data_IF_770385796554
#
_entry.id   IF_770385796554
#
_cell.length_a   1.000
_cell.length_b   1.000
_cell.length_c   1.000
_cell.angle_alpha   90.00
_cell.angle_beta   90.00
_cell.angle_gamma   90.00
#
_symmetry.space_group_name_H-M   'P 1'
#
loop_
_entity.id
_entity.type
_entity.pdbx_description
1 polymer ?
#
# COMPACT_ATOMS: atom_id res chain seq x y z
N UNK A 1 -5.54 -13.07 -35.66
CA UNK A 1 -6.39 -12.25 -34.90
C UNK A 1 -7.34 -11.81 -34.98
N UNK A 2 -8.53 -11.85 -33.89
CA UNK A 2 -9.58 -11.58 -33.92
C UNK A 2 -10.57 -10.76 -32.64
N UNK A 3 -11.80 -11.04 -32.31
CA UNK A 3 -12.05 -9.85 -31.29
C UNK A 3 -12.60 -10.38 -29.94
N UNK A 4 -12.21 -9.80 -29.13
CA UNK A 4 -13.23 -10.56 -27.83
C UNK A 4 -14.12 -9.91 -27.65
N UNK A 5 -15.35 -9.94 -26.97
CA UNK A 5 -16.59 -9.41 -27.36
C UNK A 5 -17.11 -9.52 -25.65
N UNK A 6 -17.63 -8.46 -25.04
CA UNK A 6 -17.49 -8.82 -23.70
C UNK A 6 -19.14 -7.90 -23.60
N UNK A 7 -20.00 -8.73 -22.83
CA UNK A 7 -21.22 -8.48 -23.17
C UNK A 7 -21.93 -7.77 -21.54
N UNK A 8 -22.64 -7.77 -21.03
CA UNK A 8 -23.27 -7.53 -19.58
C UNK A 8 -24.80 -8.06 -19.66
N UNK A 9 -25.20 -8.78 -19.15
CA UNK A 9 -26.58 -8.98 -18.66
C UNK A 9 -27.11 -9.09 -17.39
N UNK A 10 -27.64 -9.31 -16.69
CA UNK A 10 -28.25 -9.27 -15.18
C UNK A 10 -27.16 -9.13 -14.22
N UNK A 11 -26.04 -8.43 -14.20
CA UNK A 11 -25.07 -8.52 -13.24
C UNK A 11 -24.22 -8.96 -13.66
N UNK A 12 -24.37 -10.00 -14.14
CA UNK A 12 -23.28 -10.62 -15.33
C UNK A 12 -22.37 -10.47 -16.19
N UNK A 13 -21.00 -10.57 -16.38
CA UNK A 13 -19.98 -10.13 -17.65
C UNK A 13 -19.64 -11.38 -18.34
N UNK A 14 -20.22 -11.41 -19.34
CA UNK A 14 -19.20 -12.66 -20.39
C UNK A 14 -18.62 -12.09 -21.17
N UNK A 15 -17.39 -13.02 -21.68
CA UNK A 15 -16.95 -12.90 -22.46
C UNK A 15 -16.85 -13.96 -23.63
N UNK A 16 -16.85 -13.71 -25.06
CA UNK A 16 -16.65 -14.32 -25.81
C UNK A 16 -15.53 -13.58 -27.01
N UNK A 17 -14.93 -14.68 -27.78
CA UNK A 17 -13.68 -14.75 -29.17
C UNK A 17 -14.57 -15.08 -29.97
N UNK A 18 -14.64 -14.56 -30.96
CA UNK A 18 -14.66 -14.40 -32.11
C UNK A 18 -13.70 -14.36 -33.28
N UNK A 19 -13.72 -15.03 -34.44
CA UNK A 19 -12.39 -14.98 -35.21
C UNK A 19 -12.53 -13.92 -35.97
N UNK A 20 -13.70 -13.38 -36.83
CA UNK A 20 -14.39 -12.49 -37.65
C UNK A 20 -15.81 -12.25 -37.14
N UNK A 21 -15.58 -10.41 -37.72
CA UNK A 21 -16.46 -9.53 -36.68
C UNK A 21 -18.10 -9.98 -37.49
N UNK A 22 -18.01 -10.68 -38.30
CA UNK A 22 -19.83 -10.89 -38.83
C UNK A 22 -19.90 -12.48 -37.71
N UNK A 23 -18.98 -12.52 -36.85
CA UNK A 23 -19.51 -13.83 -36.00
C UNK A 23 -20.37 -13.12 -34.80
N UNK A 24 -20.44 -11.80 -34.75
CA UNK A 24 -21.57 -10.81 -34.28
C UNK A 24 -23.07 -11.54 -34.03
N UNK A 25 -23.59 -12.34 -35.13
CA UNK A 25 -24.50 -12.05 -35.80
C UNK A 25 -25.20 -13.50 -34.83
N UNK A 26 -24.10 -14.49 -34.43
CA UNK A 26 -24.31 -15.45 -33.54
C UNK A 26 -24.78 -15.55 -31.85
N UNK A 27 -23.91 -14.04 -31.52
CA UNK A 27 -24.27 -13.78 -30.43
C UNK A 27 -25.50 -13.20 -29.89
N UNK A 28 -26.41 -14.05 -28.94
CA UNK A 28 -27.95 -13.44 -28.99
C UNK A 28 -27.88 -12.13 -27.70
N UNK A 29 -26.74 -12.07 -27.05
CA UNK A 29 -26.45 -11.24 -25.68
C UNK A 29 -25.71 -9.33 -26.16
N UNK A 30 -25.96 -9.11 -27.08
CA UNK A 30 -24.82 -8.45 -27.68
C UNK A 30 -26.00 -7.10 -27.87
N UNK A 31 -25.44 -5.68 -27.56
CA UNK A 31 -26.39 -4.53 -27.40
C UNK A 31 -25.90 -3.70 -27.26
N UNK A 32 -25.78 -2.64 -27.24
CA UNK A 32 -25.43 -1.28 -27.54
C UNK A 32 -24.15 -0.54 -26.16
N UNK A 33 -24.35 -1.50 -25.34
CA UNK A 33 -23.66 -1.66 -24.10
C UNK A 33 -21.92 -2.48 -23.99
N UNK A 34 -22.40 -3.23 -25.23
CA UNK A 34 -21.12 -4.31 -25.49
C UNK A 34 -20.09 -3.80 -25.97
N UNK A 35 -18.76 -4.25 -25.31
CA UNK A 35 -17.72 -3.52 -25.64
C UNK A 35 -17.13 -4.92 -26.38
N UNK A 36 -16.28 -4.15 -27.46
CA UNK A 36 -15.58 -4.89 -28.45
C UNK A 36 -14.15 -4.32 -28.34
N UNK A 37 -13.13 -5.60 -28.33
CA UNK A 37 -11.92 -5.32 -28.63
C UNK A 37 -11.18 -6.18 -29.69
N UNK A 38 -9.95 -6.15 -30.40
CA UNK A 38 -9.13 -6.76 -31.49
C UNK A 38 -8.06 -7.44 -30.26
N UNK A 39 -8.01 -8.55 -30.46
CA UNK A 39 -6.57 -9.27 -30.11
C UNK A 39 -6.43 -10.65 -30.76
N UNK A 40 -5.43 -11.30 -29.71
CA UNK A 40 -5.71 -12.77 -29.65
C UNK A 40 -6.49 -13.44 -29.11
N UNK A 41 -6.83 -14.70 -29.41
CA UNK A 41 -7.95 -15.46 -28.63
C UNK A 41 -6.94 -16.00 -27.00
N UNK A 42 -5.82 -16.10 -27.23
CA UNK A 42 -4.63 -16.16 -25.81
C UNK A 42 -5.08 -14.74 -24.80
N UNK A 43 -5.73 -14.09 -25.27
CA UNK A 43 -5.42 -11.97 -24.34
C UNK A 43 -6.85 -12.06 -23.88
N UNK A 44 -7.42 -13.18 -23.15
CA UNK A 44 -8.76 -13.39 -22.72
C UNK A 44 -9.32 -12.05 -21.68
N UNK A 45 -10.00 -11.20 -21.72
CA UNK A 45 -10.27 -10.52 -20.63
C UNK A 45 -10.21 -11.20 -19.49
N UNK A 46 -9.92 -10.21 -18.17
CA UNK A 46 -10.41 -10.77 -16.56
C UNK A 46 -10.85 -9.65 -15.85
N UNK A 47 -11.80 -10.33 -15.12
CA UNK A 47 -12.36 -9.05 -13.92
C UNK A 47 -10.92 -8.65 -13.03
N UNK A 48 -11.20 -7.35 -13.21
CA UNK A 48 -9.97 -6.54 -12.25
C UNK A 48 -9.72 -7.94 -10.76
N UNK A 49 -10.83 -8.43 -9.74
CA UNK A 49 -11.68 -9.10 -9.06
C UNK A 49 -10.40 -10.18 -8.94
N UNK A 50 -10.13 -11.44 -10.32
CA UNK A 50 -10.25 -12.40 -10.23
C UNK A 50 -8.08 -12.60 -10.50
N UNK A 51 -7.44 -10.98 -11.01
CA UNK A 51 -6.32 -10.81 -11.06
C UNK A 51 -5.64 -10.48 -9.48
N UNK A 52 -4.81 -11.58 -9.03
CA UNK A 52 -4.38 -11.60 -7.66
C UNK A 52 -3.51 -10.46 -7.64
N UNK A 53 -2.51 -9.99 -9.09
CA UNK A 53 -1.62 -8.55 -8.51
C UNK A 53 -2.51 -7.46 -8.56
N UNK A 54 -3.55 -7.23 -9.25
CA UNK A 54 -4.40 -6.24 -9.14
C UNK A 54 -5.42 -6.03 -8.04
N UNK A 55 -5.15 -6.99 -6.63
CA UNK A 55 -6.02 -6.77 -6.04
C UNK A 55 -6.08 -5.24 -5.43
N UNK A 56 -4.71 -4.98 -5.01
CA UNK A 56 -4.56 -3.48 -4.56
C UNK A 56 -5.52 -2.37 -4.84
N UNK A 57 -5.66 -2.37 -6.62
CA UNK A 57 -6.37 -1.48 -7.23
C UNK A 57 -7.98 -1.60 -7.07
N UNK A 58 -8.60 -2.50 -6.47
CA UNK A 58 -9.91 -2.57 -6.63
C UNK A 58 -10.78 -1.95 -5.53
N UNK A 59 -10.40 -1.96 -4.41
CA UNK A 59 -10.67 -0.68 -3.61
C UNK A 59 -10.39 0.82 -3.49
N UNK A 60 -11.47 1.65 -3.49
CA UNK A 60 -10.46 3.12 -3.24
C UNK A 60 -9.56 3.24 -1.85
N UNK A 61 -9.67 2.32 -0.68
CA UNK A 61 -8.86 2.15 0.56
C UNK A 61 -7.12 2.37 -0.49
N UNK A 62 -7.31 0.49 -0.80
CA UNK A 62 -6.14 0.00 -1.38
C UNK A 62 -5.19 0.99 -2.89
N UNK A 63 -5.93 1.80 -3.35
CA UNK A 63 -5.66 2.93 -4.71
C UNK A 63 -4.84 3.70 -3.82
N UNK A 64 -5.45 4.32 -2.71
CA UNK A 64 -4.77 5.53 -1.31
C UNK A 64 -3.60 4.91 -1.14
N UNK A 65 -3.38 3.70 -0.77
CA UNK A 65 -2.29 2.93 0.12
C UNK A 65 -1.20 3.14 -1.32
N UNK A 66 -1.59 2.27 -2.25
CA UNK A 66 -0.97 2.41 -3.62
C UNK A 66 -0.11 3.74 -3.82
N UNK A 67 -1.03 5.05 -3.81
CA UNK A 67 -0.84 6.09 -4.02
C UNK A 67 0.38 6.77 -3.51
N UNK A 68 0.14 6.09 -2.29
CA UNK A 68 1.27 7.01 -1.04
C UNK A 68 2.47 6.12 -0.98
N UNK A 69 2.32 4.88 -1.56
CA UNK A 69 4.02 4.06 -1.89
C UNK A 69 4.04 4.54 -3.04
N UNK A 70 3.86 4.82 -3.96
CA UNK A 70 4.19 5.65 -4.85
C UNK A 70 5.10 6.66 -4.92
N UNK A 71 4.23 7.96 -4.21
CA UNK A 71 4.93 9.10 -3.61
C UNK A 71 6.00 8.80 -3.02
N UNK A 72 5.98 8.04 -1.95
CA UNK A 72 7.04 7.66 -1.66
C UNK A 72 8.33 7.37 -1.69
N UNK A 73 8.35 6.71 -2.49
CA UNK A 73 9.61 5.87 -3.53
C UNK A 73 9.87 7.42 -4.49
N UNK A 74 9.29 7.68 -5.23
CA UNK A 74 9.61 9.17 -5.71
C UNK A 74 10.12 10.14 -5.13
N UNK A 75 9.26 10.12 -3.98
CA UNK A 75 10.38 11.48 -3.12
C UNK A 75 11.48 11.15 -2.71
N UNK A 76 11.28 9.67 -2.01
CA UNK A 76 12.77 9.28 -1.78
C UNK A 76 14.20 9.51 -2.66
N UNK A 77 13.56 8.63 -3.73
CA UNK A 77 14.58 8.88 -4.68
C UNK A 77 15.23 10.08 -4.74
N UNK A 78 13.90 11.10 -5.13
CA UNK A 78 14.26 12.44 -4.97
C UNK A 78 15.71 12.76 -4.11
N UNK A 79 15.66 12.58 -2.65
CA UNK A 79 15.85 12.80 -1.39
C UNK A 79 17.10 11.67 -1.31
N UNK A 80 17.79 11.53 -2.63
CA UNK A 80 19.11 10.52 -2.62
C UNK A 80 18.92 9.07 -1.87
N UNK A 81 17.75 8.80 -1.37
CA UNK A 81 17.70 7.70 -0.90
C UNK A 81 17.54 6.51 -1.63
N UNK A 82 18.11 5.39 -1.56
CA UNK A 82 17.95 3.67 -1.99
C UNK A 82 17.30 3.13 -1.81
N UNK A 83 15.90 3.13 -2.40
CA UNK A 83 14.66 2.45 -1.93
C UNK A 83 14.80 1.00 -3.08
N UNK A 84 14.43 0.02 -2.00
CA UNK A 84 13.49 -1.23 -2.77
C UNK A 84 12.56 -1.82 -1.48
N UNK A 85 11.19 -2.24 -2.62
CA UNK A 85 10.23 -2.90 -2.60
C UNK A 85 10.10 -4.19 -1.71
N UNK A 86 9.44 -4.26 -0.66
CA UNK A 86 9.70 -5.37 0.08
C UNK A 86 8.16 -6.63 -0.16
N UNK A 87 8.77 -7.71 -1.05
CA UNK A 87 7.79 -8.03 -2.14
C UNK A 87 6.92 -9.04 -1.03
N UNK A 88 5.31 -8.76 -1.25
CA UNK A 88 4.09 -8.99 -0.37
C UNK A 88 3.86 -10.30 -0.71
N UNK A 89 4.74 -11.31 -1.88
CA UNK A 89 3.91 -12.45 -2.47
C UNK A 89 3.64 -13.27 -0.73
N UNK A 90 2.54 -14.51 -1.38
CA UNK A 90 2.26 -15.48 -0.30
C UNK A 90 3.15 -16.66 -0.29
N UNK A 91 3.58 -16.89 -1.40
CA UNK A 91 5.07 -18.14 -0.90
C UNK A 91 5.95 -17.35 -0.28
N UNK A 92 6.73 -16.56 -0.29
CA UNK A 92 7.38 -16.08 0.26
C UNK A 92 7.53 -15.97 1.63
N UNK A 93 6.01 -15.07 2.11
CA UNK A 93 5.09 -14.92 2.89
C UNK A 93 5.18 -16.20 4.22
N UNK A 94 5.07 -17.52 3.35
CA UNK A 94 5.07 -18.97 4.01
C UNK A 94 6.42 -18.93 4.62
N UNK A 95 7.64 -18.70 3.95
CA UNK A 95 8.94 -19.12 4.59
C UNK A 95 9.19 -17.79 5.60
N UNK A 96 8.58 -16.77 5.48
CA UNK A 96 8.94 -15.72 6.33
C UNK A 96 8.01 -15.91 7.92
N UNK A 97 7.02 -16.56 7.59
CA UNK A 97 6.05 -16.98 8.84
C UNK A 97 6.57 -18.39 9.78
N UNK A 98 7.16 -19.35 9.02
CA UNK A 98 7.66 -20.14 9.89
C UNK A 98 9.30 -20.14 10.44
N UNK A 99 9.71 -18.34 9.71
CA UNK A 99 10.98 -18.04 10.64
C UNK A 99 10.76 -17.36 11.36
N UNK A 100 9.73 -16.41 11.07
CA UNK A 100 9.54 -15.63 12.38
C UNK A 100 8.09 -15.08 13.38
N UNK A 101 7.39 -16.25 12.57
CA UNK A 101 5.79 -16.17 13.31
C UNK A 101 5.26 -15.55 12.29
N UNK A 102 3.57 -14.94 13.18
CA UNK A 102 2.57 -13.96 12.45
C UNK A 102 3.42 -12.27 12.45
N UNK A 103 3.84 -12.35 11.71
CA UNK A 103 4.88 -10.37 11.57
C UNK A 103 4.20 -9.86 10.63
N UNK A 104 4.28 -8.77 9.89
CA UNK A 104 3.97 -7.65 9.30
C UNK A 104 4.90 -7.14 8.66
N UNK A 105 5.64 -7.15 7.55
CA UNK A 105 6.64 -6.70 6.59
C UNK A 105 6.03 -5.03 6.20
N UNK A 106 7.00 -4.73 6.53
CA UNK A 106 7.23 -3.07 5.46
C UNK A 106 7.11 -2.85 4.66
N UNK A 107 6.50 -2.06 3.74
CA UNK A 107 6.37 -1.53 2.13
C UNK A 107 8.11 -1.26 1.99
N UNK A 108 8.66 -0.98 2.33
CA UNK A 108 10.08 -0.61 1.17
C UNK A 108 11.14 -0.47 2.68
N UNK A 109 12.55 -0.89 1.86
CA UNK A 109 13.46 -1.44 3.07
C UNK A 109 14.64 -0.32 2.30
N UNK A 110 14.95 1.03 3.02
CA UNK A 110 15.97 2.19 2.48
C UNK A 110 17.29 1.56 2.76
N UNK A 111 18.32 1.22 2.28
CA UNK A 111 19.49 0.54 1.98
C UNK A 111 20.46 1.58 2.65
N UNK A 112 20.25 2.84 2.22
CA UNK A 112 21.60 4.29 2.92
C UNK A 112 21.15 4.64 3.88
N UNK A 113 19.91 4.46 4.64
CA UNK A 113 19.68 4.41 5.92
C UNK A 113 19.83 3.52 6.72
N UNK A 114 19.44 2.26 6.36
CA UNK A 114 19.54 1.00 7.10
C UNK A 114 18.25 0.73 7.70
N UNK A 115 17.80 1.37 7.27
CA UNK A 115 16.01 1.27 8.01
C UNK A 115 14.89 0.75 7.13
N UNK A 116 13.91 0.47 7.35
CA UNK A 116 12.61 -0.03 6.97
C UNK A 116 11.67 0.77 7.09
N UNK A 117 10.46 0.60 6.00
CA UNK A 117 9.32 1.78 6.28
C UNK A 117 8.27 1.79 6.00
N UNK A 118 7.60 1.68 6.71
CA UNK A 118 5.67 1.36 6.31
C UNK A 118 5.09 2.41 6.32
N UNK A 119 4.38 2.50 5.10
CA UNK A 119 3.66 3.98 4.50
C UNK A 119 2.44 3.78 4.73
N UNK A 120 1.81 5.36 5.20
CA UNK A 120 0.52 5.17 5.29
C UNK A 120 0.21 6.40 4.68
N UNK A 121 -1.34 6.34 4.23
CA UNK A 121 -1.84 7.63 3.68
C UNK A 121 -3.18 7.94 4.34
N UNK A 122 -3.56 8.12 5.52
CA UNK A 122 -4.37 8.37 6.66
C UNK A 122 -4.82 10.15 6.83
N UNK A 123 -6.20 10.17 7.04
CA UNK A 123 -6.83 10.97 7.41
C UNK A 123 -6.26 11.85 8.85
N UNK A 124 -5.41 13.20 8.39
CA UNK A 124 -4.84 13.99 10.19
C UNK A 124 -6.52 14.46 10.21
N UNK A 125 -6.27 14.58 12.14
CA UNK A 125 -7.75 14.59 12.92
C UNK A 125 -7.15 15.96 13.37
N UNK A 126 -8.21 16.37 14.34
CA UNK A 126 -7.67 17.65 15.09
C UNK A 126 -7.66 19.27 14.89
N UNK A 127 -7.58 20.13 15.70
CA UNK A 127 -7.44 21.42 15.52
C UNK A 127 -6.31 22.05 16.01
N UNK A 128 -5.86 22.67 17.27
CA UNK A 128 -4.76 22.78 17.71
C UNK A 128 -3.50 22.02 17.70
N UNK A 129 -4.11 20.46 18.11
CA UNK A 129 -3.16 19.51 18.48
C UNK A 129 -3.56 18.24 17.45
N UNK A 130 -3.03 18.29 16.28
CA UNK A 130 -3.04 17.26 15.12
C UNK A 130 -2.60 15.73 15.22
N UNK A 131 -3.09 15.03 15.36
CA UNK A 131 -2.94 13.38 15.30
C UNK A 131 -3.73 12.87 14.03
N UNK A 132 -2.91 11.30 14.45
CA UNK A 132 -3.64 10.40 13.37
C UNK A 132 -3.81 8.85 14.49
N UNK A 133 -4.55 7.80 13.47
CA UNK A 133 -4.44 6.73 14.29
C UNK A 133 -3.90 5.85 13.50
N UNK A 134 -2.92 4.79 14.60
CA UNK A 134 -1.72 3.53 14.26
C UNK A 134 -2.79 2.22 14.82
N UNK A 135 -2.98 1.26 14.32
CA UNK A 135 -3.71 0.43 14.36
C UNK A 135 -2.68 -0.35 15.60
N UNK A 136 -3.15 -0.57 16.74
CA UNK A 136 -2.19 -1.70 17.85
C UNK A 136 -1.81 -2.77 17.38
N UNK A 137 -2.38 -3.23 16.98
CA UNK A 137 -2.51 -4.79 15.83
C UNK A 137 -0.98 -4.82 15.03
N UNK A 138 -0.86 -3.76 14.11
CA UNK A 138 0.13 -3.27 13.36
C UNK A 138 1.63 -3.18 13.87
N UNK A 139 1.31 -2.31 14.64
CA UNK A 139 2.42 -1.60 15.75
C UNK A 139 2.90 -3.21 16.21
N UNK A 140 2.36 -3.64 17.02
CA UNK A 140 3.16 -4.94 17.22
C UNK A 140 3.50 -5.98 16.63
N UNK A 141 3.01 -6.44 15.29
CA UNK A 141 3.78 -7.11 14.40
C UNK A 141 4.98 -6.39 13.70
N UNK A 142 5.11 -5.21 13.44
CA UNK A 142 6.04 -4.44 13.11
C UNK A 142 6.80 -4.88 14.36
N UNK A 143 6.82 -4.51 15.30
CA UNK A 143 7.93 -4.48 16.28
C UNK A 143 8.63 -5.47 16.33
N UNK A 144 7.76 -6.98 16.63
CA UNK A 144 8.46 -8.19 16.13
C UNK A 144 9.25 -8.53 14.56
N UNK A 145 8.94 -7.47 13.67
CA UNK A 145 9.58 -7.72 12.59
C UNK A 145 10.69 -7.13 12.97
N UNK A 146 11.13 -5.71 13.37
CA UNK A 146 11.73 -4.87 13.95
C UNK A 146 12.87 -5.14 14.49
N UNK A 147 12.24 -6.00 15.10
CA UNK A 147 13.44 -6.87 16.81
C UNK A 147 13.69 -8.04 16.10
N UNK A 148 13.21 -8.87 15.31
CA UNK A 148 13.88 -9.97 14.39
C UNK A 148 14.89 -9.50 13.41
N UNK A 149 14.55 -8.70 12.76
CA UNK A 149 15.04 -8.17 11.47
C UNK A 149 16.71 -7.48 12.16
N UNK A 150 16.82 -6.82 13.39
CA UNK A 150 17.53 -5.87 13.87
C UNK A 150 17.56 -4.35 13.26
N UNK A 151 16.61 -4.37 12.26
CA UNK A 151 16.26 -3.08 11.68
C UNK A 151 15.04 -1.87 12.18
N UNK A 152 15.46 -1.21 12.26
CA UNK A 152 14.62 -0.05 12.66
C UNK A 152 13.81 0.44 11.48
N UNK A 153 12.56 0.20 12.23
CA UNK A 153 11.26 0.42 11.12
C UNK A 153 10.34 2.08 11.54
N UNK A 154 9.87 2.22 10.40
CA UNK A 154 9.80 3.87 10.39
C UNK A 154 8.48 3.77 9.85
N UNK A 155 7.77 4.75 10.40
CA UNK A 155 6.45 4.83 9.44
C UNK A 155 6.49 6.38 8.76
N UNK A 156 5.95 6.57 7.64
CA UNK A 156 5.98 7.38 6.69
C UNK A 156 4.42 7.48 6.23
N UNK A 157 3.86 8.88 6.59
CA UNK A 157 2.52 8.99 7.23
C UNK A 157 2.20 10.33 6.11
N UNK A 158 1.39 10.40 4.99
CA UNK A 158 1.15 11.59 4.27
C UNK A 158 -0.12 11.26 4.67
N UNK A 159 -0.47 12.52 4.31
CA UNK A 159 -1.97 13.09 4.63
C UNK A 159 -3.00 12.80 3.65
N UNK A 160 -4.18 12.47 4.01
CA UNK A 160 -4.96 12.16 2.74
C UNK A 160 -5.96 13.33 2.43
N UNK A 161 -5.92 13.73 1.55
CA UNK A 161 -6.85 14.66 1.52
C UNK A 161 -8.16 14.79 0.00
N UNK A 162 -9.26 14.07 0.06
CA UNK A 162 -9.73 14.55 -1.19
C UNK A 162 -9.52 12.68 -1.70
N UNK A 163 -9.24 11.56 -1.16
CA UNK A 163 -8.69 10.59 -1.64
C UNK A 163 -7.39 10.29 -2.53
N UNK A 164 -6.53 11.23 -2.09
CA UNK A 164 -5.24 11.34 -2.36
C UNK A 164 -4.09 11.45 -1.65
N UNK A 165 -2.66 11.39 -1.03
CA UNK A 165 -1.78 11.98 -0.54
C UNK A 165 -1.81 13.03 -1.14
N UNK A 166 -1.53 13.97 -0.04
CA UNK A 166 -0.89 15.21 0.00
C UNK A 166 0.95 15.60 0.02
N UNK A 167 1.22 15.72 -1.22
CA UNK A 167 2.58 15.45 -1.16
C UNK A 167 3.60 16.37 -0.38
N UNK A 168 3.18 17.30 0.29
CA UNK A 168 4.25 18.27 1.24
C UNK A 168 4.05 17.60 2.55
N UNK A 169 2.61 16.87 2.58
CA UNK A 169 2.46 16.71 4.39
C UNK A 169 3.01 15.31 4.93
N UNK A 170 4.02 14.79 4.61
CA UNK A 170 5.19 13.74 5.04
C UNK A 170 5.47 14.04 6.76
N UNK A 171 4.59 13.16 7.28
CA UNK A 171 5.44 12.91 8.46
C UNK A 171 5.81 11.47 8.96
N UNK A 172 7.09 11.50 9.57
CA UNK A 172 8.02 10.51 9.60
C UNK A 172 7.85 10.21 11.41
N UNK A 173 7.48 8.94 12.07
CA UNK A 173 7.87 8.55 13.48
C UNK A 173 8.57 7.53 13.52
N UNK A 174 9.54 6.79 14.46
CA UNK A 174 10.56 5.29 14.12
C UNK A 174 9.23 4.62 15.26
N UNK A 175 9.19 3.48 14.96
CA UNK A 175 8.27 2.27 15.51
C UNK A 175 9.05 2.57 17.13
N UNK A 176 10.10 2.72 17.37
CA UNK A 176 10.91 2.13 18.87
C UNK A 176 10.34 3.67 19.05
N UNK A 177 10.08 4.79 19.31
CA UNK A 177 9.73 5.68 19.44
C UNK A 177 8.03 5.87 20.14
N UNK A 178 7.14 5.05 19.41
CA UNK A 178 5.83 5.11 19.89
C UNK A 178 5.97 3.75 20.76
N UNK A 179 6.93 3.18 20.60
CA UNK A 179 6.84 1.75 21.69
C UNK A 179 7.47 2.10 23.31
N UNK A 180 8.32 3.44 23.09
CA UNK A 180 9.24 3.69 24.17
C UNK A 180 7.93 4.79 25.06
N UNK A 181 7.68 5.84 24.19
CA UNK A 181 6.28 6.43 24.62
C UNK A 181 5.49 5.66 25.50
N UNK A 182 4.79 4.94 24.28
CA UNK A 182 3.31 4.42 25.29
C UNK A 182 3.86 3.54 26.28
N UNK A 183 5.27 3.07 26.85
CA UNK A 183 5.32 2.45 27.81
C UNK A 183 5.78 3.46 28.96
N UNK A 184 6.14 4.65 28.61
CA UNK A 184 6.12 5.77 30.43
C UNK A 184 5.04 6.73 30.01
N UNK A 185 4.25 6.91 29.15
CA UNK A 185 3.10 8.14 29.12
C UNK A 185 2.49 7.19 27.69
N UNK A 186 1.13 6.19 28.21
CA UNK A 186 0.56 5.72 27.25
C UNK A 186 -0.83 6.23 26.25
N UNK A 187 -0.47 6.45 24.97
CA UNK A 187 -1.04 7.08 23.92
C UNK A 187 -2.64 6.60 24.24
N UNK A 188 -3.68 7.46 24.19
CA UNK A 188 -4.84 7.38 23.91
C UNK A 188 -5.28 6.67 23.25
N UNK A 189 -6.50 5.45 22.91
CA UNK A 189 -6.51 4.16 22.76
C UNK A 189 -8.19 4.52 21.99
N UNK A 190 -8.17 4.79 20.83
CA UNK A 190 -9.42 4.22 20.21
C UNK A 190 -9.89 3.04 19.30
N UNK A 191 -11.07 2.08 18.91
CA UNK A 191 -11.20 1.44 18.24
C UNK A 191 -9.82 0.43 17.72
N UNK A 192 -8.86 -0.13 18.72
CA UNK A 192 -7.95 -0.49 18.87
C UNK A 192 -6.79 0.13 17.77
N UNK A 193 -6.56 1.46 18.29
CA UNK A 193 -5.61 2.38 17.46
C UNK A 193 -5.24 3.33 18.42
N UNK A 194 -3.82 3.77 18.26
CA UNK A 194 -3.30 4.63 19.74
C UNK A 194 -3.73 5.87 18.65
N UNK A 195 -3.65 6.82 19.45
CA UNK A 195 -3.80 8.37 18.79
C UNK A 195 -2.24 8.74 18.81
N UNK A 196 -1.75 8.96 17.80
CA UNK A 196 -0.50 9.66 17.84
C UNK A 196 -0.28 11.18 17.44
N UNK A 197 0.02 11.97 18.71
CA UNK A 197 0.03 13.39 18.17
C UNK A 197 1.38 13.70 16.88
N UNK A 198 1.23 14.56 15.69
CA UNK A 198 1.85 15.02 15.40
C UNK A 198 3.18 15.72 15.56
N UNK A 199 3.11 15.89 16.99
CA UNK A 199 4.30 16.42 17.99
C UNK A 199 5.11 15.37 18.21
N UNK A 200 4.79 14.41 17.94
CA UNK A 200 6.11 12.99 18.14
C UNK A 200 6.53 12.43 16.74
N UNK A 201 6.13 13.56 15.77
CA UNK A 201 7.00 12.93 14.43
C UNK A 201 7.72 14.53 13.84
N UNK A 202 8.77 14.19 13.10
CA UNK A 202 9.32 14.88 11.66
C UNK A 202 8.75 15.15 10.96
N UNK A 203 8.86 15.81 10.13
CA UNK A 203 8.45 16.58 8.98
C UNK A 203 9.13 15.81 7.54
N UNK A 204 9.05 15.29 6.52
CA UNK A 204 9.87 14.84 5.21
C UNK A 204 10.81 14.10 5.87
N UNK A 205 11.78 13.98 5.16
CA UNK A 205 12.96 12.92 5.55
C UNK A 205 14.02 12.54 6.40
N UNK A 206 13.54 13.61 7.33
CA UNK A 206 14.33 14.42 8.65
C UNK A 206 14.49 12.95 9.45
N UNK A 207 14.05 12.00 10.08
CA UNK A 207 14.17 10.50 10.45
C UNK A 207 15.62 10.46 9.49
N UNK A 208 15.13 9.83 8.37
CA UNK A 208 15.81 8.41 7.78
C UNK A 208 17.23 9.35 7.25
N UNK A 209 17.33 10.21 7.14
CA UNK A 209 18.68 11.38 7.41
C UNK A 209 19.39 11.57 8.71
N UNK A 210 18.76 11.29 9.42
CA UNK A 210 19.02 11.45 10.98
C UNK A 210 19.94 10.00 10.74
N UNK A 211 19.34 8.76 10.79
CA UNK A 211 19.79 7.53 10.72
C UNK A 211 20.62 7.50 9.54
N UNK A 212 20.69 7.65 8.89
CA UNK A 212 21.92 7.49 7.56
C UNK A 212 22.99 7.65 8.05
N UNK A 213 23.09 9.66 8.69
CA UNK A 213 24.17 10.42 9.37
C UNK A 213 25.05 8.91 10.53
N UNK A 214 24.01 8.40 11.31
CA UNK A 214 24.84 6.91 12.50
C UNK A 214 25.06 6.61 11.89
N UNK A 215 25.08 5.85 10.22
CA UNK A 215 25.32 4.64 9.62
C UNK A 215 26.51 4.93 8.74
N UNK A 216 27.04 5.90 8.95
CA UNK A 216 28.29 6.06 8.31
C UNK A 216 29.54 6.89 9.28
#
# INVERSE_FOLDING_TARGET
MGYHVITSTDNKLTAHYIKDIRGLVYLEDINEKTLIYEGKESDRPFLLKDYDPANKYFTQIARIGAMGEDLFKNQAEDNAFVVQVIEQGKEKMLHFTKAMGKIKRPDFCVLNANADVEVKCIKIYGGQIQYFYLSISEIRKLNTYSQNSGRPVVFAVYEQKNFKPLKDNLYMIKLIDIVEINKKDPFEQKDNAYIIPLSFCEQGFEILKKIKRHSN
#
